data_IF_210972374377
#
_entry.id   IF_210972374377
#
_cell.length_a   1.000
_cell.length_b   1.000
_cell.length_c   1.000
_cell.angle_alpha   90.00
_cell.angle_beta   90.00
_cell.angle_gamma   90.00
#
_symmetry.space_group_name_H-M   'P 1'
#
loop_
_entity.id
_entity.type
_entity.pdbx_description
1 polymer ?
#
# COMPACT_ATOMS: atom_id res chain seq x y z
N UNK A 1 29.75 -30.18 0.89
CA UNK A 1 28.91 -28.83 0.24
C UNK A 1 27.43 -29.76 0.97
N UNK A 2 26.89 -28.60 1.36
CA UNK A 2 24.93 -28.86 2.35
C UNK A 2 24.52 -29.57 1.13
N UNK A 3 23.32 -30.22 1.39
CA UNK A 3 22.48 -30.59 0.25
C UNK A 3 22.30 -29.77 -0.55
N UNK A 4 21.36 -29.60 -1.88
CA UNK A 4 20.58 -29.17 -2.27
C UNK A 4 19.55 -28.77 -1.61
N UNK A 5 18.61 -27.66 -1.26
CA UNK A 5 17.56 -27.23 -0.99
C UNK A 5 16.39 -27.22 -1.95
N UNK A 6 15.47 -27.89 -1.78
CA UNK A 6 14.23 -28.42 -2.87
C UNK A 6 13.58 -27.75 -2.58
N UNK A 7 12.47 -27.03 -3.96
CA UNK A 7 11.89 -25.90 -3.83
C UNK A 7 10.86 -26.55 -5.07
N UNK A 8 9.39 -26.01 -4.18
CA UNK A 8 8.05 -26.39 -4.49
C UNK A 8 7.92 -24.71 -5.11
N UNK A 9 7.23 -24.88 -6.35
CA UNK A 9 6.16 -23.55 -6.29
C UNK A 9 4.96 -23.67 -7.05
N UNK A 10 4.19 -23.11 -6.09
CA UNK A 10 2.76 -22.85 -6.27
C UNK A 10 2.41 -21.50 -6.98
N UNK A 11 2.65 -21.52 -8.70
CA UNK A 11 2.42 -20.55 -9.71
C UNK A 11 3.44 -20.16 -10.92
N UNK A 12 3.27 -20.77 -11.77
CA UNK A 12 4.02 -20.47 -12.98
C UNK A 12 3.53 -19.30 -13.75
N UNK A 13 3.32 -18.12 -13.12
CA UNK A 13 3.15 -16.74 -13.55
C UNK A 13 4.22 -15.97 -13.75
N UNK A 14 4.37 -14.49 -14.34
CA UNK A 14 5.57 -13.44 -14.13
C UNK A 14 6.27 -14.21 -12.89
N UNK A 15 5.64 -13.85 -12.03
CA UNK A 15 6.52 -13.74 -10.64
C UNK A 15 7.13 -15.13 -10.47
N UNK A 16 6.17 -17.15 -10.38
CA UNK A 16 7.25 -17.85 -10.29
C UNK A 16 8.07 -18.37 -11.50
N UNK A 17 7.56 -17.67 -12.59
CA UNK A 17 8.99 -17.86 -13.84
C UNK A 17 10.42 -17.26 -13.53
N UNK A 18 9.98 -15.84 -12.54
CA UNK A 18 11.20 -15.08 -12.89
C UNK A 18 12.02 -16.09 -11.38
N UNK A 19 11.48 -16.48 -10.48
CA UNK A 19 11.75 -17.22 -9.62
C UNK A 19 12.44 -18.53 -10.14
N UNK A 20 11.76 -19.20 -10.80
CA UNK A 20 12.46 -20.43 -11.29
C UNK A 20 13.74 -19.82 -12.22
N UNK A 21 13.85 -18.98 -13.04
CA UNK A 21 14.96 -18.53 -13.78
C UNK A 21 15.98 -18.17 -13.07
N UNK A 22 15.59 -17.45 -11.59
CA UNK A 22 17.22 -17.31 -10.92
C UNK A 22 17.56 -18.21 -9.97
N UNK A 23 16.71 -19.17 -9.62
CA UNK A 23 17.35 -20.96 -8.63
C UNK A 23 18.26 -21.31 -9.49
N UNK A 24 17.68 -21.57 -11.06
CA UNK A 24 18.59 -22.58 -12.14
C UNK A 24 19.20 -21.61 -12.81
N UNK A 25 19.70 -20.07 -12.92
CA UNK A 25 20.92 -19.24 -12.96
C UNK A 25 21.51 -19.12 -11.84
N UNK A 26 21.66 -20.20 -10.65
CA UNK A 26 22.28 -20.11 -9.33
C UNK A 26 22.73 -18.94 -8.58
N UNK A 27 21.31 -17.71 -8.64
CA UNK A 27 21.64 -16.34 -8.11
C UNK A 27 22.16 -16.78 -6.44
N UNK A 28 21.13 -17.69 -5.82
CA UNK A 28 21.65 -18.11 -4.14
C UNK A 28 23.30 -18.91 -4.21
N UNK A 29 23.86 -19.29 -5.06
CA UNK A 29 25.30 -19.99 -5.02
C UNK A 29 26.41 -19.14 -5.06
N UNK A 30 26.07 -17.62 -4.93
CA UNK A 30 27.03 -16.74 -4.53
C UNK A 30 26.88 -16.64 -2.53
N UNK A 31 25.91 -17.24 -1.94
CA UNK A 31 25.75 -17.11 -0.83
C UNK A 31 25.67 -18.40 -0.10
N UNK A 32 26.59 -19.39 -0.80
CA UNK A 32 26.54 -20.45 -0.50
C UNK A 32 25.26 -21.93 -0.42
N UNK A 33 24.10 -21.43 -0.83
CA UNK A 33 22.60 -21.65 -0.75
C UNK A 33 22.58 -22.57 -2.22
N UNK A 34 22.96 -23.90 -2.86
CA UNK A 34 22.29 -24.30 -3.78
C UNK A 34 20.86 -24.59 -3.54
N UNK A 35 20.26 -24.73 -4.46
CA UNK A 35 18.57 -24.89 -4.64
C UNK A 35 18.43 -25.56 -6.07
N UNK A 36 17.35 -26.08 -5.92
CA UNK A 36 16.74 -26.70 -7.04
C UNK A 36 15.37 -26.87 -7.19
N UNK A 37 14.82 -26.59 -8.33
CA UNK A 37 13.39 -26.84 -8.26
C UNK A 37 12.95 -28.28 -8.93
N UNK A 38 11.78 -28.40 -7.92
CA UNK A 38 11.59 -30.32 -8.17
C UNK A 38 10.20 -29.83 -8.67
N UNK A 39 9.38 -29.05 -8.12
CA UNK A 39 7.72 -29.50 -8.91
C UNK A 39 7.03 -28.16 -9.17
N UNK A 40 6.72 -27.35 -9.84
CA UNK A 40 5.63 -26.85 -9.96
C UNK A 40 3.88 -26.67 -10.65
N UNK A 41 3.70 -26.16 -9.54
CA UNK A 41 2.35 -26.15 -10.11
C UNK A 41 1.82 -25.02 -10.87
N UNK A 42 0.98 -25.21 -12.06
CA UNK A 42 -0.26 -24.27 -12.98
C UNK A 42 -1.48 -25.14 -13.24
N UNK A 43 -1.81 -24.17 -13.57
CA UNK A 43 -3.23 -24.57 -14.07
C UNK A 43 -3.30 -25.10 -16.06
N UNK A 44 -2.38 -24.38 -16.41
CA UNK A 44 -2.00 -24.80 -17.81
C UNK A 44 -0.38 -24.58 -18.29
N UNK A 45 0.12 -25.96 -17.71
CA UNK A 45 1.36 -25.96 -18.42
C UNK A 45 1.76 -26.38 -19.70
N UNK A 46 1.06 -26.48 -20.42
CA UNK A 46 1.75 -26.38 -21.84
C UNK A 46 1.42 -25.19 -22.41
N UNK A 47 0.99 -23.64 -21.69
CA UNK A 47 1.25 -22.58 -22.28
C UNK A 47 2.45 -22.58 -21.55
N UNK A 48 3.46 -22.74 -20.81
CA UNK A 48 4.61 -22.64 -19.93
C UNK A 48 5.72 -22.40 -21.15
N UNK A 49 6.73 -21.50 -21.23
CA UNK A 49 8.29 -21.65 -22.35
C UNK A 49 8.97 -22.51 -21.72
N UNK A 50 8.81 -23.34 -20.85
CA UNK A 50 9.91 -24.53 -20.11
C UNK A 50 9.23 -25.67 -20.19
N UNK A 51 7.86 -26.20 -19.87
CA UNK A 51 7.34 -26.97 -20.05
C UNK A 51 7.72 -28.13 -21.27
N UNK A 52 8.04 -27.74 -22.15
CA UNK A 52 8.30 -28.70 -23.47
C UNK A 52 9.82 -29.09 -23.19
N UNK A 53 10.47 -28.44 -22.29
CA UNK A 53 11.88 -28.94 -22.11
C UNK A 53 12.24 -29.93 -20.43
N UNK A 54 10.77 -29.70 -19.82
CA UNK A 54 10.71 -30.61 -18.32
C UNK A 54 9.23 -30.71 -18.13
N UNK A 55 8.63 -31.13 -19.16
CA UNK A 55 6.90 -31.90 -18.86
C UNK A 55 6.89 -32.26 -17.20
N UNK A 56 7.85 -33.07 -16.69
CA UNK A 56 7.68 -34.04 -15.51
C UNK A 56 7.90 -32.61 -14.15
N UNK A 57 8.72 -31.32 -14.27
CA UNK A 57 8.33 -30.60 -13.80
C UNK A 57 6.91 -30.26 -13.32
N UNK A 58 6.23 -29.83 -13.85
CA UNK A 58 5.10 -29.25 -13.95
C UNK A 58 3.41 -30.08 -13.69
N UNK A 59 3.20 -29.90 -12.52
CA UNK A 59 2.15 -30.65 -12.49
C UNK A 59 0.58 -29.45 -12.33
N UNK A 60 -0.69 -29.94 -12.66
CA UNK A 60 -2.06 -29.57 -12.60
C UNK A 60 -2.70 -29.82 -11.12
N UNK A 61 -2.18 -30.69 -10.15
CA UNK A 61 -2.19 -30.94 -8.77
C UNK A 61 -1.46 -30.06 -8.06
N UNK A 62 -2.22 -29.27 -6.99
CA UNK A 62 -1.14 -28.52 -6.02
C UNK A 62 -0.86 -29.43 -5.17
N UNK A 63 -1.52 -30.70 -4.78
CA UNK A 63 -0.99 -31.91 -3.71
C UNK A 63 0.54 -32.45 -3.99
N UNK A 64 0.99 -32.58 -5.12
CA UNK A 64 1.98 -33.00 -6.35
C UNK A 64 3.33 -32.15 -5.77
N UNK A 65 3.11 -30.85 -5.37
CA UNK A 65 3.43 -29.95 -4.70
C UNK A 65 3.75 -29.84 -3.43
N UNK A 66 2.39 -29.63 -2.56
CA UNK A 66 2.63 -29.53 -1.26
C UNK A 66 3.25 -30.99 -0.19
N UNK A 67 2.74 -32.01 -1.43
CA UNK A 67 2.70 -33.44 -0.05
C UNK A 67 4.56 -34.03 -0.58
N UNK A 68 5.36 -33.34 -1.66
CA UNK A 68 5.93 -34.05 -2.38
C UNK A 68 7.20 -34.06 -1.17
N UNK A 69 7.55 -35.52 -1.48
CA UNK A 69 8.37 -36.03 -0.31
C UNK A 69 9.83 -34.75 -0.01
N UNK A 70 10.49 -34.77 -1.16
CA UNK A 70 12.02 -33.91 -1.38
C UNK A 70 11.51 -32.76 -0.99
N UNK A 71 10.50 -32.40 -1.43
CA UNK A 71 10.22 -30.62 -0.86
C UNK A 71 10.53 -30.27 0.11
N UNK A 72 11.22 -29.11 0.08
CA UNK A 72 11.85 -28.76 1.31
C UNK A 72 10.94 -27.07 1.88
N UNK A 73 11.04 -26.68 0.42
CA UNK A 73 10.58 -25.16 0.63
C UNK A 73 9.33 -24.82 -0.45
N UNK A 74 8.33 -24.59 0.18
CA UNK A 74 7.38 -24.21 -1.14
C UNK A 74 7.16 -22.83 -1.25
N UNK A 75 7.08 -22.17 -2.11
CA UNK A 75 7.27 -21.29 -2.93
C UNK A 75 5.80 -20.71 -3.25
N UNK A 76 5.08 -19.97 -3.07
CA UNK A 76 3.29 -19.52 -2.80
C UNK A 76 3.27 -17.95 -3.69
N UNK A 77 3.23 -18.38 -5.42
CA UNK A 77 3.01 -16.77 -6.37
C UNK A 77 2.26 -17.07 -7.07
N UNK A 78 0.81 -17.09 -6.58
CA UNK A 78 -0.39 -17.01 -7.34
C UNK A 78 -1.22 -15.62 -6.77
N UNK A 79 -2.08 -15.72 -8.10
CA UNK A 79 -2.32 -14.06 -8.02
C UNK A 79 -3.83 -14.28 -6.99
N UNK A 80 -3.88 -13.64 -5.98
CA UNK A 80 -5.18 -13.15 -5.27
C UNK A 80 -6.38 -14.25 -5.77
N UNK A 81 -7.31 -13.67 -6.94
CA UNK A 81 -8.14 -14.40 -7.23
C UNK A 81 -9.46 -14.05 -6.62
N UNK A 82 -10.26 -14.89 -6.56
CA UNK A 82 -11.98 -14.43 -5.96
C UNK A 82 -11.36 -15.34 -4.31
N UNK A 83 -12.91 -14.59 -3.43
CA UNK A 83 -12.64 -15.28 -1.99
C UNK A 83 -12.48 -17.19 -2.02
N UNK A 84 -13.27 -17.57 -2.95
CA UNK A 84 -12.68 -19.49 -3.18
C UNK A 84 -11.67 -19.90 -3.14
N UNK A 85 -10.77 -18.65 -4.44
CA UNK A 85 -9.25 -19.17 -4.62
C UNK A 85 -8.65 -18.79 -3.38
N UNK A 86 -8.53 -17.35 -2.91
CA UNK A 86 -7.82 -17.45 -1.36
C UNK A 86 -8.01 -18.66 -0.71
N UNK A 87 -9.43 -19.00 -0.31
CA UNK A 87 -9.46 -20.46 0.89
C UNK A 87 -8.97 -21.32 0.08
N UNK A 88 -8.87 -21.98 -1.02
CA UNK A 88 -7.83 -22.95 -1.66
C UNK A 88 -6.54 -22.56 -1.66
N UNK A 89 -5.84 -21.84 -1.85
CA UNK A 89 -4.61 -20.78 -1.16
C UNK A 89 -4.37 -21.22 -0.41
N UNK A 90 -5.10 -21.00 0.68
CA UNK A 90 -4.97 -21.09 2.50
C UNK A 90 -4.78 -22.64 2.81
N UNK A 91 -5.47 -23.54 2.07
CA UNK A 91 -5.29 -24.68 2.54
C UNK A 91 -4.13 -25.66 1.88
N UNK A 92 -4.13 -25.01 0.85
CA UNK A 92 -2.70 -25.41 -0.01
C UNK A 92 -1.55 -25.01 1.20
N UNK A 93 -1.34 -23.92 1.55
CA UNK A 93 -0.17 -23.17 2.38
C UNK A 93 -0.03 -24.53 3.89
N UNK A 94 -1.50 -24.62 4.13
CA UNK A 94 -1.53 -25.24 5.67
C UNK A 94 -1.07 -26.74 5.50
N UNK A 95 -1.46 -26.94 4.37
CA UNK A 95 -1.31 -28.61 3.90
C UNK A 95 0.15 -28.46 3.90
N UNK A 96 0.61 -27.50 2.74
CA UNK A 96 2.49 -28.02 3.34
C UNK A 96 3.29 -27.54 4.65
N UNK A 97 3.03 -27.02 5.36
CA UNK A 97 3.12 -26.75 6.48
C UNK A 97 2.98 -28.00 7.55
N UNK A 98 1.56 -28.50 7.02
CA UNK A 98 1.61 -29.66 7.86
C UNK A 98 2.18 -31.08 7.59
N UNK A 99 2.52 -30.96 6.08
CA UNK A 99 3.70 -31.85 5.83
C UNK A 99 5.13 -31.68 6.02
N UNK A 100 5.55 -30.82 6.75
CA UNK A 100 6.50 -30.05 7.02
C UNK A 100 7.75 -29.50 5.94
N UNK A 101 6.86 -28.74 5.69
CA UNK A 101 7.76 -27.86 4.91
C UNK A 101 7.58 -26.14 5.25
N UNK A 102 8.55 -25.23 5.08
CA UNK A 102 8.41 -24.02 5.52
C UNK A 102 7.56 -23.47 4.00
N UNK A 103 7.17 -21.75 3.85
CA UNK A 103 6.84 -21.42 2.89
C UNK A 103 7.00 -20.05 3.12
N UNK A 104 7.03 -19.89 1.71
CA UNK A 104 7.28 -18.55 1.20
C UNK A 104 6.52 -17.97 0.57
N UNK A 105 5.71 -16.88 0.50
CA UNK A 105 4.89 -15.92 -0.28
C UNK A 105 4.83 -14.39 -0.47
N UNK A 106 4.29 -14.39 -1.37
CA UNK A 106 4.46 -12.78 -2.33
C UNK A 106 2.51 -12.32 -2.36
N UNK A 107 1.90 -13.31 -1.64
CA UNK A 107 0.33 -13.37 -1.69
C UNK A 107 -0.06 -12.49 -0.33
N UNK A 108 -0.10 -11.27 -0.35
CA UNK A 108 -0.82 -9.88 0.57
C UNK A 108 -1.87 -10.79 0.81
N UNK A 109 -3.08 -10.82 -0.31
CA UNK A 109 -4.04 -10.97 -0.17
C UNK A 109 -4.61 -11.89 0.66
N UNK A 110 -4.08 -13.34 0.58
CA UNK A 110 -4.02 -14.72 1.41
C UNK A 110 -3.58 -14.23 2.78
N UNK A 111 -2.63 -13.50 3.35
CA UNK A 111 -2.08 -13.65 4.55
C UNK A 111 -2.80 -11.96 5.68
N UNK A 112 -3.46 -11.46 4.50
CA UNK A 112 -4.61 -10.62 5.03
C UNK A 112 -6.22 -11.27 5.27
N UNK A 113 -6.57 -11.82 4.81
CA UNK A 113 -7.80 -12.79 5.08
C UNK A 113 -7.74 -14.32 5.60
N UNK A 114 -6.01 -14.72 5.88
CA UNK A 114 -6.48 -15.82 6.01
C UNK A 114 -4.73 -16.37 7.16
N UNK A 115 -4.38 -14.87 7.15
CA UNK A 115 -2.77 -14.77 7.77
C UNK A 115 -2.84 -15.65 9.48
N UNK A 116 -3.73 -15.33 10.00
CA UNK A 116 -4.08 -16.24 11.78
C UNK A 116 -3.97 -17.36 11.67
N UNK A 117 -4.74 -18.12 11.04
CA UNK A 117 -4.45 -19.94 10.52
C UNK A 117 -3.58 -20.30 10.19
N UNK A 118 -2.67 -19.55 8.99
CA UNK A 118 -1.50 -20.11 8.91
C UNK A 118 -0.38 -19.44 9.60
N UNK A 119 -0.67 -18.86 10.02
CA UNK A 119 0.51 -18.65 11.16
C UNK A 119 0.63 -19.30 12.38
N UNK A 120 -0.53 -19.43 12.45
CA UNK A 120 -0.80 -20.98 13.62
C UNK A 120 -0.70 -22.18 13.22
N UNK A 121 -0.84 -22.51 12.19
CA UNK A 121 -0.25 -23.46 11.76
C UNK A 121 1.12 -23.48 12.01
N UNK A 122 1.83 -22.81 10.97
CA UNK A 122 3.16 -22.64 10.73
C UNK A 122 4.24 -22.83 12.15
N UNK A 123 3.14 -22.37 13.02
CA UNK A 123 3.89 -22.24 14.89
C UNK A 123 3.49 -23.69 15.45
N UNK A 124 2.13 -24.73 14.88
CA UNK A 124 2.18 -26.28 15.29
C UNK A 124 2.84 -26.99 14.81
N UNK A 125 3.06 -26.63 13.74
CA UNK A 125 4.02 -27.65 12.90
C UNK A 125 5.22 -27.32 13.17
N UNK A 126 6.03 -26.20 13.65
CA UNK A 126 7.94 -26.08 14.50
C UNK A 126 7.88 -25.05 13.12
N UNK A 127 7.45 -24.40 12.05
CA UNK A 127 7.31 -24.62 10.16
C UNK A 127 7.47 -22.81 9.88
N UNK A 128 8.25 -22.18 9.16
CA UNK A 128 8.29 -20.72 8.84
C UNK A 128 7.33 -20.51 7.63
N UNK A 129 6.61 -19.38 7.84
CA UNK A 129 6.15 -18.59 7.09
C UNK A 129 7.14 -17.33 6.25
N UNK A 130 7.30 -17.19 4.85
CA UNK A 130 8.49 -15.36 4.96
C UNK A 130 7.07 -14.82 3.77
N UNK A 131 7.42 -13.87 3.58
CA UNK A 131 6.59 -12.92 3.06
C UNK A 131 7.03 -11.52 2.56
N UNK A 132 8.22 -11.56 2.47
CA UNK A 132 9.01 -9.88 2.25
C UNK A 132 8.21 -9.68 1.10
N UNK A 133 7.90 -10.49 -0.42
CA UNK A 133 7.34 -9.90 -1.46
C UNK A 133 6.12 -9.38 -1.48
N UNK A 134 5.02 -9.67 -0.16
CA UNK A 134 4.01 -8.88 -0.07
C UNK A 134 3.67 -7.47 0.13
N UNK A 135 5.14 -6.85 0.90
CA UNK A 135 4.90 -5.65 0.89
C UNK A 135 6.17 -4.66 -0.31
N UNK A 136 5.81 -3.84 -0.87
CA UNK A 136 6.99 -3.38 -1.37
C UNK A 136 7.50 -3.71 -2.50
N UNK A 137 7.15 -5.38 -3.25
CA UNK A 137 7.70 -5.98 -4.05
C UNK A 137 9.15 -6.38 -3.78
N UNK A 138 9.92 -5.61 -4.26
CA UNK A 138 11.31 -5.70 -4.40
C UNK A 138 12.07 -4.78 -3.16
N UNK A 139 11.27 -3.54 -2.50
CA UNK A 139 12.11 -3.58 -1.50
C UNK A 139 12.20 -4.12 -0.34
N UNK A 140 13.60 -4.32 0.62
CA UNK A 140 13.52 -4.91 1.84
C UNK A 140 12.66 -3.94 3.09
N UNK A 141 11.91 -5.00 3.78
CA UNK A 141 11.00 -3.93 4.53
C UNK A 141 10.84 -4.69 5.66
N UNK A 142 10.09 -6.28 5.35
CA UNK A 142 9.40 -7.04 6.54
C UNK A 142 10.87 -7.25 7.72
N UNK A 143 12.08 -8.09 6.54
CA UNK A 143 13.49 -8.29 7.48
C UNK A 143 14.04 -7.17 8.03
N UNK A 144 14.38 -6.12 7.79
CA UNK A 144 14.56 -4.62 8.52
C UNK A 144 13.84 -4.54 9.86
N UNK A 145 12.63 -4.53 9.26
CA UNK A 145 11.45 -4.08 10.76
C UNK A 145 11.55 -5.48 11.83
N UNK A 146 11.63 -6.60 11.32
CA UNK A 146 11.57 -7.84 12.26
C UNK A 146 12.96 -8.06 12.58
N UNK A 147 14.31 -7.68 12.05
CA UNK A 147 15.72 -7.94 12.68
C UNK A 147 16.75 -7.06 12.98
N UNK A 148 16.41 -6.21 11.83
CA UNK A 148 17.17 -4.81 12.49
C UNK A 148 16.89 -3.90 13.46
N UNK A 149 15.48 -3.59 12.89
CA UNK A 149 14.61 -2.70 14.04
C UNK A 149 14.02 -3.31 14.73
N UNK A 150 13.88 -4.22 15.91
CA UNK A 150 13.52 -4.90 16.19
C UNK A 150 13.31 -4.75 17.28
N UNK A 151 14.35 -3.97 17.60
CA UNK A 151 14.71 -3.50 19.40
C UNK A 151 14.09 -1.76 19.65
N UNK A 152 13.15 -1.47 18.15
CA UNK A 152 13.09 -0.07 17.71
C UNK A 152 11.40 0.01 18.23
N UNK A 153 11.14 0.50 18.68
CA UNK A 153 9.35 1.15 19.11
C UNK A 153 9.11 1.63 18.20
N UNK A 154 8.04 1.66 17.54
CA UNK A 154 7.55 1.89 15.98
C UNK A 154 6.55 3.13 17.02
N UNK A 155 6.68 4.31 16.70
CA UNK A 155 5.69 5.43 16.89
C UNK A 155 4.90 5.95 15.08
N UNK A 156 5.36 5.33 14.08
CA UNK A 156 4.94 5.06 13.17
C UNK A 156 5.28 4.34 11.70
N UNK A 157 4.65 3.99 11.22
CA UNK A 157 4.63 3.32 9.56
C UNK A 157 3.94 4.47 8.70
N UNK A 158 4.46 4.79 7.56
CA UNK A 158 3.86 5.35 6.23
C UNK A 158 4.35 5.22 4.94
N UNK A 159 4.05 5.40 4.15
CA UNK A 159 4.55 5.34 2.46
C UNK A 159 3.81 5.49 1.64
N UNK A 160 4.78 5.66 0.44
CA UNK A 160 3.92 5.52 -1.22
C UNK A 160 3.93 3.90 -1.39
N UNK A 161 2.98 2.87 -1.01
CA UNK A 161 3.16 2.02 -0.78
C UNK A 161 2.27 0.72 -2.31
N UNK A 162 1.76 2.25 -3.23
CA UNK A 162 1.57 1.97 -5.01
C UNK A 162 1.90 2.63 -5.83
N UNK A 163 2.61 2.13 -6.66
CA UNK A 163 3.18 2.55 -8.00
C UNK A 163 2.19 3.31 -8.70
N UNK A 164 1.21 2.07 -9.06
CA UNK A 164 0.72 3.04 -10.13
C UNK A 164 -0.19 4.51 -9.68
N UNK A 165 -1.14 4.69 -8.63
CA UNK A 165 -1.52 5.71 -7.89
C UNK A 165 0.00 6.38 -8.20
N UNK A 166 1.04 6.14 -7.33
CA UNK A 166 2.11 7.11 -7.64
C UNK A 166 2.04 7.84 -8.70
N UNK A 167 2.57 7.12 -9.97
CA UNK A 167 2.89 7.49 -11.40
C UNK A 167 1.42 8.34 -11.53
N UNK A 168 0.04 8.25 -11.89
CA UNK A 168 -0.92 8.93 -11.75
C UNK A 168 -0.67 10.32 -11.44
N UNK A 169 -0.28 10.38 -9.67
CA UNK A 169 -0.48 12.03 -9.16
C UNK A 169 0.76 12.47 -9.93
N UNK A 170 1.88 12.01 -9.97
CA UNK A 170 2.96 12.42 -10.45
C UNK A 170 2.96 12.94 -11.91
N UNK A 171 2.09 12.42 -12.72
CA UNK A 171 2.00 12.82 -14.17
C UNK A 171 1.03 13.84 -14.31
N UNK A 172 -0.29 13.96 -13.71
CA UNK A 172 -0.98 15.18 -13.15
C UNK A 172 0.06 16.42 -12.53
N UNK A 173 0.90 15.66 -11.56
CA UNK A 173 1.38 17.25 -10.91
C UNK A 173 2.74 18.41 -11.13
N UNK A 174 3.01 17.04 -12.27
CA UNK A 174 4.24 17.46 -12.62
C UNK A 174 3.67 18.00 -14.11
N UNK A 175 3.24 17.52 -15.17
CA UNK A 175 2.69 17.40 -16.67
C UNK A 175 1.14 18.21 -16.54
N UNK A 176 0.48 18.34 -15.53
CA UNK A 176 -0.24 19.01 -15.89
C UNK A 176 -2.40 18.42 -16.35
N UNK A 177 -1.65 16.78 -16.56
CA UNK A 177 -2.59 15.82 -16.95
C UNK A 177 -3.73 15.79 -16.28
N UNK A 178 -5.08 15.51 -16.97
CA UNK A 178 -6.23 15.23 -16.39
C UNK A 178 -5.92 13.82 -15.57
N UNK A 179 -6.71 13.44 -14.97
CA UNK A 179 -6.62 11.76 -14.18
C UNK A 179 -6.84 10.80 -15.05
N UNK A 180 -7.75 11.10 -16.25
CA UNK A 180 -8.21 10.14 -17.29
C UNK A 180 -6.60 9.62 -18.23
N UNK A 181 -6.00 10.56 -18.15
CA UNK A 181 -4.98 11.19 -18.87
C UNK A 181 -3.69 10.34 -19.01
N UNK A 182 -3.75 10.04 -17.65
CA UNK A 182 -2.26 9.87 -16.30
C UNK A 182 -2.74 8.48 -16.12
N UNK A 183 -3.92 7.84 -16.19
CA UNK A 183 -4.56 6.28 -16.21
C UNK A 183 -4.38 5.91 -17.52
N UNK A 184 -4.82 6.18 -18.80
CA UNK A 184 -4.82 5.66 -19.77
C UNK A 184 -3.48 5.86 -20.10
N UNK A 185 -2.52 6.06 -19.68
CA UNK A 185 -0.59 6.44 -19.71
C UNK A 185 -0.30 5.10 -19.12
N UNK A 186 -0.64 5.29 -17.86
CA UNK A 186 -0.74 3.70 -16.68
C UNK A 186 -0.67 3.07 -17.52
N UNK A 187 -2.14 2.79 -17.92
CA UNK A 187 -2.05 1.36 -18.37
C UNK A 187 -1.52 0.97 -20.01
N UNK A 188 -1.33 1.76 -20.78
CA UNK A 188 -0.38 2.14 -21.96
C UNK A 188 1.16 1.51 -21.48
N UNK A 189 1.72 1.71 -20.62
CA UNK A 189 2.64 1.47 -19.49
C UNK A 189 2.83 0.25 -19.03
N UNK A 190 1.41 -0.11 -18.94
CA UNK A 190 1.41 -1.50 -18.26
C UNK A 190 1.88 -1.51 -16.71
N UNK A 191 1.85 -0.26 -16.04
CA UNK A 191 1.77 0.39 -14.83
C UNK A 191 0.07 -0.26 -13.83
N UNK A 192 -1.06 0.08 -14.80
CA UNK A 192 -2.25 -0.33 -14.38
C UNK A 192 -3.01 -1.07 -14.88
N UNK A 193 -3.62 -2.13 -14.80
CA UNK A 193 -4.42 -3.20 -15.67
C UNK A 193 -5.74 -2.70 -16.43
N UNK A 194 -6.31 -3.38 -17.01
CA UNK A 194 -7.40 -2.57 -17.61
C UNK A 194 -8.95 -2.48 -16.44
N UNK A 195 -8.41 -2.86 -15.44
CA UNK A 195 -10.19 -2.40 -14.22
C UNK A 195 -8.83 -1.76 -13.01
N UNK A 196 -8.36 -0.65 -13.26
CA UNK A 196 -7.68 -0.10 -12.12
C UNK A 196 -8.05 -0.28 -10.78
N UNK A 197 -8.94 -0.65 -10.43
CA UNK A 197 -10.01 -0.42 -8.89
C UNK A 197 -8.79 -0.31 -8.00
N UNK A 198 -8.30 -1.66 -7.63
CA UNK A 198 -8.12 -2.15 -6.50
C UNK A 198 -6.32 -1.03 -6.20
N UNK A 199 -6.31 -0.72 -6.93
CA UNK A 199 -4.74 0.57 -6.74
C UNK A 199 -5.74 1.44 -6.70
N UNK A 200 -6.43 2.65 -7.99
CA UNK A 200 -6.76 3.68 -7.75
C UNK A 200 -7.35 3.69 -6.34
N UNK A 201 -8.45 2.97 -5.99
CA UNK A 201 -9.57 3.09 -5.11
C UNK A 201 -8.41 2.76 -3.23
N UNK A 202 -7.06 2.68 -3.56
CA UNK A 202 -6.30 2.09 -2.30
C UNK A 202 -6.43 0.91 -1.99
N UNK A 203 -7.25 -0.12 -2.55
CA UNK A 203 -7.29 -1.14 -1.88
C UNK A 203 -5.90 -2.01 -1.69
N UNK A 204 -5.22 -1.96 -2.74
CA UNK A 204 -3.54 -2.40 -2.96
C UNK A 204 -3.00 -1.93 -1.40
N UNK A 205 -3.02 -0.35 -1.19
CA UNK A 205 -2.12 0.25 -0.37
C UNK A 205 -2.60 -0.15 1.09
N UNK A 206 -4.20 -0.23 1.47
CA UNK A 206 -4.76 -1.01 2.47
C UNK A 206 -4.47 -2.06 2.53
N UNK A 207 -4.63 -3.56 1.84
CA UNK A 207 -3.91 -4.34 2.18
C UNK A 207 -2.03 -4.63 2.74
N UNK A 208 -1.26 -3.67 2.01
CA UNK A 208 0.00 -3.51 2.50
C UNK A 208 0.03 -3.06 3.57
N UNK A 209 -0.99 -1.97 3.88
CA UNK A 209 -0.81 -1.24 5.11
C UNK A 209 -1.11 -1.92 6.43
N UNK A 210 -2.08 -3.26 6.16
CA UNK A 210 -2.77 -4.28 7.28
C UNK A 210 -1.47 -4.97 7.46
N UNK A 211 -0.55 -5.21 6.62
CA UNK A 211 0.55 -6.06 6.82
C UNK A 211 1.76 -5.31 7.85
N UNK A 212 2.40 -4.51 7.06
CA UNK A 212 2.88 -3.16 7.99
C UNK A 212 2.59 -2.74 9.34
N UNK A 213 1.06 -2.93 9.76
CA UNK A 213 0.94 -2.55 10.76
C UNK A 213 0.73 -3.90 11.93
N UNK A 214 0.90 -4.82 11.40
CA UNK A 214 0.45 -6.25 12.18
C UNK A 214 1.96 -6.24 12.56
N UNK A 215 2.98 -6.08 11.64
CA UNK A 215 3.86 -6.36 12.41
C UNK A 215 4.97 -4.96 12.99
N UNK A 216 4.56 -4.10 12.72
CA UNK A 216 4.68 -2.64 13.63
C UNK A 216 4.28 -2.71 14.77
N UNK A 217 3.00 -3.11 14.89
CA UNK A 217 1.90 -2.58 16.04
C UNK A 217 1.84 -4.11 16.70
N UNK A 218 1.85 -4.95 16.38
CA UNK A 218 1.12 -6.19 16.76
C UNK A 218 -0.32 -6.26 16.23
N UNK A 219 -0.65 -5.46 15.33
CA UNK A 219 -2.23 -5.10 15.16
C UNK A 219 -2.72 -6.25 14.10
N UNK A 220 -3.94 -6.51 14.88
CA UNK A 220 -4.84 -7.64 14.32
C UNK A 220 -5.97 -7.33 13.77
N UNK A 221 -5.44 -6.58 12.44
CA UNK A 221 -6.89 -5.79 12.04
C UNK A 221 -7.47 -6.48 10.47
N UNK A 222 -8.89 -6.53 10.62
CA UNK A 222 -9.66 -6.97 9.81
C UNK A 222 -9.56 -6.55 8.35
N UNK A 223 -9.53 -6.46 7.48
CA UNK A 223 -9.96 -5.83 6.16
C UNK A 223 -11.15 -4.99 6.44
N UNK A 224 -10.73 -3.48 5.57
CA UNK A 224 -11.74 -3.10 5.54
C UNK A 224 -11.93 -2.09 7.14
N UNK A 225 -11.26 -2.56 8.02
CA UNK A 225 -10.45 -1.39 9.08
C UNK A 225 -10.09 -0.43 9.25
N UNK A 226 -9.59 -0.15 8.05
CA UNK A 226 -8.54 1.09 7.61
C UNK A 226 -9.12 2.37 6.97
N UNK A 227 -9.14 3.22 7.33
CA UNK A 227 -9.91 4.65 6.09
C UNK A 227 -9.13 4.67 5.03
N UNK A 228 -10.00 4.60 4.33
CA UNK A 228 -9.29 4.33 2.72
C UNK A 228 -10.21 5.76 1.83
N UNK A 229 -9.58 6.54 0.95
CA UNK A 229 -9.71 7.42 0.35
C UNK A 229 -8.83 7.07 -1.25
N UNK A 230 -9.95 7.26 -2.42
CA UNK A 230 -8.82 6.54 -3.65
C UNK A 230 -8.66 8.11 -3.88
N UNK A 231 -7.96 7.77 -5.78
CA UNK A 231 -7.30 9.50 -6.10
C UNK A 231 -8.10 9.79 -7.21
N UNK A 232 -9.28 9.12 -7.60
CA UNK A 232 -10.38 9.16 -8.50
C UNK A 232 -10.81 10.84 -8.94
N UNK A 233 -11.05 11.59 -7.55
CA UNK A 233 -11.52 12.97 -7.28
C UNK A 233 -10.44 14.12 -7.70
N UNK A 234 -9.39 13.58 -7.18
CA UNK A 234 -8.32 14.43 -7.50
C UNK A 234 -8.30 15.28 -9.19
N UNK A 235 -8.05 16.02 -9.36
CA UNK A 235 -7.77 17.31 -10.19
C UNK A 235 -6.53 17.93 -10.53
N UNK A 236 -6.33 18.16 -12.16
CA UNK A 236 -4.50 19.09 -11.70
C UNK A 236 -4.82 19.92 -11.46
N UNK A 237 -5.63 20.72 -10.78
CA UNK A 237 -5.88 22.39 -10.22
C UNK A 237 -5.62 22.01 -8.76
N UNK A 238 -5.50 20.86 -8.40
CA UNK A 238 -5.49 20.50 -7.23
C UNK A 238 -3.69 20.67 -6.50
N UNK A 239 -3.32 20.17 -7.52
CA UNK A 239 -1.72 20.72 -7.50
C UNK A 239 -1.41 21.84 -7.49
N UNK A 240 -1.80 22.79 -8.46
CA UNK A 240 -1.87 24.17 -8.96
C UNK A 240 -1.86 24.47 -7.14
N UNK A 241 -3.25 24.73 -6.18
CA UNK A 241 -3.09 25.00 -5.34
C UNK A 241 -2.57 24.60 -4.39
N UNK A 242 -1.87 23.43 -4.19
CA UNK A 242 -1.19 22.84 -3.12
C UNK A 242 -0.24 23.15 -3.04
N UNK A 243 0.98 23.72 -4.43
CA UNK A 243 2.14 24.50 -4.77
C UNK A 243 2.35 25.58 -4.24
N UNK A 244 0.99 25.91 -3.38
CA UNK A 244 1.03 27.64 -2.82
C UNK A 244 1.15 27.37 -1.46
N UNK A 245 0.92 25.98 -0.90
CA UNK A 245 1.39 25.72 0.39
C UNK A 245 3.00 25.54 0.08
N UNK A 246 4.13 26.16 0.35
CA UNK A 246 5.51 25.65 0.70
C UNK A 246 5.98 24.55 -0.40
N UNK A 247 5.23 24.82 -1.91
CA UNK A 247 5.48 24.10 -3.02
C UNK A 247 5.01 22.81 -2.49
N UNK A 248 4.09 22.38 -1.84
CA UNK A 248 3.39 20.98 -1.62
C UNK A 248 3.11 20.25 -3.04
N UNK A 249 2.51 19.16 -2.91
CA UNK A 249 2.36 18.14 -3.78
C UNK A 249 0.98 17.38 -3.44
N UNK A 250 0.58 16.44 -4.19
CA UNK A 250 -0.36 15.06 -3.98
C UNK A 250 -0.08 14.24 -3.59
N UNK A 251 -0.20 13.26 -2.80
CA UNK A 251 0.87 11.73 -2.88
C UNK A 251 -0.16 10.53 -2.29
N UNK A 252 -0.81 10.11 -2.71
CA UNK A 252 -1.73 8.81 -1.86
C UNK A 252 -0.83 8.03 -0.55
N UNK A 253 -0.94 8.43 0.42
CA UNK A 253 -0.06 7.88 1.55
C UNK A 253 -1.04 7.18 1.86
N UNK A 254 -0.18 6.03 2.77
CA UNK A 254 -0.64 4.87 3.62
C UNK A 254 0.22 5.16 5.11
N UNK A 255 -0.40 5.44 5.71
CA UNK A 255 -0.17 5.81 7.63
C UNK A 255 -0.59 5.05 8.41
N UNK A 256 0.12 4.32 9.28
CA UNK A 256 -0.62 3.80 10.60
C UNK A 256 0.22 4.24 11.53
N UNK A 257 -0.58 4.89 12.87
CA UNK A 257 0.53 5.46 13.88
C UNK A 257 -0.22 4.83 15.18
N UNK A 258 0.54 4.68 16.27
CA UNK A 258 0.03 4.94 17.27
C UNK A 258 -0.62 6.16 18.19
N UNK A 259 -1.81 5.92 18.88
CA UNK A 259 -2.59 6.86 19.18
C UNK A 259 -3.02 6.57 20.32
N UNK A 260 -2.39 6.07 21.34
CA UNK A 260 -2.76 6.02 22.71
C UNK A 260 -3.34 4.84 23.12
N UNK A 261 -2.87 4.03 22.76
CA UNK A 261 -3.89 2.55 22.54
C UNK A 261 -4.24 1.74 21.45
N UNK A 262 -5.02 2.99 20.28
CA UNK A 262 -5.72 2.57 19.18
C UNK A 262 -4.51 3.11 18.11
N UNK A 263 -5.16 2.67 16.72
CA UNK A 263 -4.17 2.97 15.45
C UNK A 263 -5.06 4.07 15.04
N UNK A 264 -4.34 5.57 14.40
CA UNK A 264 -4.66 6.01 13.25
C UNK A 264 -4.52 5.27 12.05
N UNK A 265 -5.16 4.69 11.41
CA UNK A 265 -4.57 4.20 10.06
C UNK A 265 -5.52 4.46 9.14
N UNK A 266 -5.07 4.88 7.68
CA UNK A 266 -6.05 5.19 6.76
C UNK A 266 -4.73 5.35 5.73
N UNK A 267 -5.67 5.38 4.63
CA UNK A 267 -5.09 5.17 3.30
C UNK A 267 -5.88 6.48 2.56
N UNK A 268 -5.25 7.40 1.99
CA UNK A 268 -5.44 8.94 1.94
C UNK A 268 -4.89 9.56 0.94
N UNK A 269 -5.54 10.11 -0.26
CA UNK A 269 -4.37 11.72 -1.03
C UNK A 269 -3.82 12.20 0.19
N UNK A 270 -3.19 12.76 0.39
CA UNK A 270 -2.75 14.05 1.01
C UNK A 270 -1.93 14.91 0.67
N UNK A 271 -2.04 16.52 0.99
CA UNK A 271 -1.11 17.77 0.48
C UNK A 271 0.17 17.37 1.52
N UNK A 272 1.27 17.04 0.59
CA UNK A 272 2.33 16.57 1.21
C UNK A 272 3.42 18.09 1.06
N UNK A 273 4.26 18.48 1.73
CA UNK A 273 5.03 19.79 2.10
C UNK A 273 6.36 19.11 0.79
N UNK A 274 6.77 20.34 0.18
CA UNK A 274 7.66 20.26 -0.59
C UNK A 274 9.20 20.01 -0.12
N UNK A 275 9.60 19.90 0.91
CA UNK A 275 10.11 19.50 1.36
C UNK A 275 10.94 17.86 2.06
N UNK A 276 9.19 17.60 2.42
CA UNK A 276 9.34 16.51 3.06
C UNK A 276 9.64 15.22 2.08
N UNK A 277 10.52 13.85 1.93
CA UNK A 277 10.98 13.48 1.35
C UNK A 277 9.85 12.32 0.24
N UNK A 278 8.92 12.52 1.22
CA UNK A 278 7.43 11.87 0.37
C UNK A 278 7.74 12.30 -0.89
N UNK A 279 7.11 14.01 -0.94
CA UNK A 279 6.71 14.53 -1.97
C UNK A 279 7.80 14.29 -3.56
N UNK A 280 9.01 13.53 -3.08
CA UNK A 280 10.24 14.12 -3.83
C UNK A 280 10.46 12.51 -4.72
N UNK A 281 9.29 11.54 -4.19
CA UNK A 281 9.40 10.16 -4.90
C UNK A 281 8.16 9.74 -5.66
N UNK A 282 8.67 9.98 -7.02
CA UNK A 282 7.81 9.93 -8.33
C UNK A 282 7.77 8.99 -8.80
N UNK A 283 7.28 9.02 -9.79
CA UNK A 283 6.68 7.73 -10.82
C UNK A 283 6.19 6.58 -10.54
N UNK A 284 6.58 4.95 -10.65
CA UNK A 284 6.77 4.15 -10.09
C UNK A 284 7.15 3.90 -8.41
N UNK A 285 7.73 4.67 -8.31
CA UNK A 285 8.99 4.01 -7.12
C UNK A 285 8.22 4.52 -5.70
N UNK A 286 7.88 3.25 -5.20
CA UNK A 286 7.33 2.53 -3.65
C UNK A 286 8.43 3.34 -2.49
N UNK A 287 8.22 3.99 -1.32
CA UNK A 287 8.88 4.04 -0.26
C UNK A 287 8.05 4.34 0.50
N UNK A 288 8.60 3.72 1.68
CA UNK A 288 8.25 3.21 3.07
C UNK A 288 9.05 3.69 4.40
N UNK A 289 8.45 4.63 4.83
CA UNK A 289 9.13 5.38 6.42
C UNK A 289 8.70 4.52 7.48
N UNK A 290 9.87 4.26 8.33
CA UNK A 290 9.59 3.86 10.23
C UNK A 290 9.79 4.45 11.02
N UNK A 291 8.93 5.16 11.77
CA UNK A 291 9.46 5.90 12.64
C UNK A 291 9.50 5.56 13.92
N UNK A 292 10.78 5.69 14.43
CA UNK A 292 11.24 4.91 15.65
C UNK A 292 10.75 5.80 16.97
N UNK A 293 10.59 5.53 18.11
CA UNK A 293 10.49 6.25 19.37
C UNK A 293 11.83 6.11 20.13
N UNK A 294 12.81 6.73 19.84
CA UNK A 294 14.12 6.62 20.60
C UNK A 294 13.88 6.70 21.89
N UNK A 295 13.79 5.95 22.87
CA UNK A 295 13.77 6.19 24.47
C UNK A 295 15.17 6.46 24.89
N UNK A 296 15.83 7.60 24.45
CA UNK A 296 17.07 8.01 25.46
C UNK A 296 16.22 8.40 26.49
N UNK A 297 16.88 8.15 27.97
CA UNK A 297 17.11 8.77 29.20
C UNK A 297 16.74 9.90 29.76
N UNK A 298 16.65 10.91 28.19
CA UNK A 298 15.85 12.27 28.91
C UNK A 298 16.81 13.40 28.44
N UNK A 299 17.71 12.77 27.17
CA UNK A 299 18.26 13.77 26.14
C UNK A 299 17.27 14.60 25.86
N UNK A 300 17.08 16.23 25.37
CA UNK A 300 16.25 16.81 25.00
C UNK A 300 16.30 16.96 23.31
N UNK A 301 17.67 16.61 22.70
CA UNK A 301 17.78 16.58 21.22
C UNK A 301 17.59 14.90 20.54
N UNK A 302 17.43 14.19 21.75
CA UNK A 302 16.51 12.85 20.54
C UNK A 302 15.28 12.84 19.95
N UNK A 303 15.99 13.15 18.44
CA UNK A 303 15.07 13.67 16.94
C UNK A 303 14.40 12.55 17.02
N UNK A 304 13.18 12.34 16.62
CA UNK A 304 12.23 11.20 16.02
C UNK A 304 13.08 10.82 14.78
N UNK A 305 13.79 9.19 14.68
CA UNK A 305 14.21 9.05 13.39
C UNK A 305 13.67 8.18 12.18
N UNK A 306 13.71 8.98 11.10
CA UNK A 306 12.79 8.08 10.21
C UNK A 306 13.84 7.15 9.36
N UNK A 307 13.69 6.01 9.61
CA UNK A 307 14.45 4.84 8.61
C UNK A 307 13.65 5.00 7.55
N UNK A 308 14.09 4.88 6.03
CA UNK A 308 13.35 4.64 5.00
C UNK A 308 14.12 3.92 3.92
N UNK A 309 12.84 2.65 3.80
CA UNK A 309 13.07 1.98 2.50
C UNK A 309 12.69 2.79 1.30
N UNK A 310 13.25 2.50 -0.03
CA UNK A 310 12.56 2.87 -1.60
C UNK A 310 13.39 2.60 -2.37
N UNK A 311 12.25 1.75 -3.44
CA UNK A 311 12.58 1.21 -4.71
C UNK A 311 11.85 0.62 -5.53
N UNK A 312 11.96 -0.32 -6.21
CA UNK A 312 10.95 -0.80 -7.05
C UNK A 312 9.75 -1.77 -6.32
N UNK A 313 8.62 -1.26 -6.39
CA UNK A 313 7.03 -1.56 -5.70
C UNK A 313 6.66 -2.77 -6.04
N UNK A 314 7.19 -3.03 -7.69
CA UNK A 314 6.65 -4.21 -8.32
C UNK A 314 7.48 -4.55 -9.11
N UNK A 315 6.99 -5.57 -9.87
CA UNK A 315 7.95 -6.62 -11.32
C UNK A 315 8.25 -7.63 -10.79
N UNK A 316 7.87 -8.48 -11.80
CA UNK A 316 8.29 -10.14 -11.38
C UNK A 316 9.72 -10.06 -11.16
N UNK A 317 10.67 -9.50 -11.55
CA UNK A 317 12.02 -9.98 -11.12
C UNK A 317 12.47 -9.37 -9.70
N UNK A 318 12.11 -7.88 -9.52
CA UNK A 318 11.70 -7.06 -8.45
C UNK A 318 11.59 -8.25 -7.26
N UNK A 319 9.70 -8.95 -7.26
CA UNK A 319 9.49 -10.29 -6.30
C UNK A 319 10.06 -10.93 -6.24
N UNK A 320 10.26 -11.69 -7.58
CA UNK A 320 11.38 -12.98 -6.95
C UNK A 320 12.54 -12.54 -6.22
N UNK A 321 13.71 -11.50 -6.32
CA UNK A 321 14.57 -11.61 -5.61
C UNK A 321 14.64 -11.18 -3.94
N UNK A 322 12.95 -10.65 -3.93
CA UNK A 322 12.60 -10.64 -2.46
C UNK A 322 11.99 -11.97 -1.98
N UNK A 323 11.38 -13.12 -2.84
CA UNK A 323 11.64 -14.12 -2.48
C UNK A 323 12.13 -15.35 -2.16
N UNK A 324 13.71 -15.25 -3.08
CA UNK A 324 14.82 -15.66 -3.03
C UNK A 324 15.69 -14.86 -1.72
N UNK A 325 15.09 -13.95 -1.31
CA UNK A 325 15.87 -13.33 -0.16
C UNK A 325 15.44 -14.11 0.79
N UNK A 326 14.05 -14.43 1.23
CA UNK A 326 13.35 -15.60 1.84
C UNK A 326 13.68 -16.45 1.93
N UNK A 327 14.18 -17.51 1.09
CA UNK A 327 14.23 -18.27 1.00
C UNK A 327 15.40 -18.56 1.36
N UNK A 328 16.56 -17.64 0.98
CA UNK A 328 18.19 -17.79 1.54
C UNK A 328 18.13 -17.87 3.08
N UNK A 329 17.25 -16.37 3.53
CA UNK A 329 17.06 -16.73 5.33
C UNK A 329 16.49 -17.82 6.16
N UNK A 330 15.93 -18.57 5.19
CA UNK A 330 15.11 -20.13 5.98
C UNK A 330 16.56 -20.57 5.87
N UNK A 331 17.00 -20.86 4.62
CA UNK A 331 18.06 -21.24 4.75
C UNK A 331 19.17 -21.32 5.80
N UNK A 332 19.67 -19.88 5.68
CA UNK A 332 20.99 -19.58 6.67
C UNK A 332 20.40 -19.80 8.01
N UNK A 333 19.08 -20.16 8.53
CA UNK A 333 18.83 -20.37 9.72
C UNK A 333 18.42 -21.97 10.10
N UNK A 334 18.56 -22.67 9.23
CA UNK A 334 17.99 -24.25 9.59
C UNK A 334 19.01 -24.35 10.68
N UNK A 335 18.26 -24.46 11.72
CA UNK A 335 18.58 -24.91 13.33
C UNK A 335 18.01 -23.80 14.02
N UNK A 336 17.88 -22.86 13.80
CA UNK A 336 17.54 -21.45 14.79
C UNK A 336 15.89 -21.63 14.98
N UNK A 337 15.63 -20.76 15.75
CA UNK A 337 14.05 -20.54 16.05
C UNK A 337 13.48 -20.45 14.49
N UNK A 338 12.53 -20.87 13.91
CA UNK A 338 12.01 -20.81 12.51
C UNK A 338 10.81 -19.78 12.39
N UNK A 339 10.76 -19.14 13.45
CA UNK A 339 9.45 -18.21 13.41
C UNK A 339 9.98 -16.70 13.47
N UNK A 340 9.33 -16.21 12.47
CA UNK A 340 9.54 -14.26 12.46
C UNK A 340 9.14 -14.08 14.15
N UNK A 341 9.35 -13.02 14.52
CA UNK A 341 8.43 -11.58 15.65
C UNK A 341 7.51 -11.61 15.19
N UNK A 342 6.44 -11.88 13.67
CA UNK A 342 5.79 -11.76 13.93
C UNK A 342 4.44 -12.56 14.22
N UNK A 343 4.63 -13.94 14.53
CA UNK A 343 4.40 -15.50 15.46
C UNK A 343 4.94 -14.80 16.69
N UNK A 344 5.19 -14.10 17.27
CA UNK A 344 6.31 -13.46 18.48
C UNK A 344 5.34 -12.26 19.15
N UNK A 345 4.82 -11.65 18.02
CA UNK A 345 4.78 -10.57 18.30
C UNK A 345 3.27 -10.23 19.04
N UNK A 346 3.77 -10.13 20.18
CA UNK A 346 1.97 -10.02 21.24
C UNK A 346 1.29 -9.02 20.78
N UNK A 347 0.04 -9.50 20.26
CA UNK A 347 -1.30 -8.67 20.62
C UNK A 347 -1.15 -7.27 21.00
N UNK A 348 -0.60 -6.15 20.31
CA UNK A 348 -0.33 -5.19 20.84
C UNK A 348 -1.46 -4.40 20.60
N UNK A 349 -2.33 -3.24 19.56
CA UNK A 349 -3.09 -2.85 19.31
C UNK A 349 -3.83 -3.23 18.59
N UNK A 350 -5.23 -3.56 19.00
CA UNK A 350 -6.49 -4.16 18.24
C UNK A 350 -7.72 -3.27 17.59
N UNK A 351 -7.35 -2.08 17.57
CA UNK A 351 -8.34 -1.19 17.37
C UNK A 351 -7.74 -0.12 16.41
N UNK A 352 -9.00 0.14 15.34
CA UNK A 352 -8.75 1.58 14.83
C UNK A 352 -9.26 2.81 14.96
N UNK A 353 -8.63 3.52 15.67
CA UNK A 353 -9.45 5.56 15.73
C UNK A 353 -10.39 5.12 15.26
N UNK A 354 -11.91 5.70 14.91
CA UNK A 354 -13.03 5.93 13.97
C UNK A 354 -12.40 6.86 13.62
N UNK A 355 -13.02 7.28 12.07
CA UNK A 355 -12.22 8.33 11.51
C UNK A 355 -12.98 9.73 11.43
N UNK A 356 -14.22 9.80 12.16
CA UNK A 356 -14.49 10.99 12.66
C UNK A 356 -14.04 11.93 13.95
N UNK A 357 -12.88 10.88 14.80
CA UNK A 357 -11.70 11.45 16.01
C UNK A 357 -10.32 12.02 15.11
N UNK A 358 -10.22 11.02 13.83
CA UNK A 358 -8.86 11.41 13.03
C UNK A 358 -9.00 13.15 13.18
N UNK A 359 -7.35 13.84 13.67
CA UNK A 359 -7.36 15.17 13.35
C UNK A 359 -5.96 15.41 12.78
N UNK A 360 -6.53 16.58 11.87
CA UNK A 360 -5.87 16.94 10.65
C UNK A 360 -5.60 18.48 10.50
N UNK A 361 -4.92 18.90 10.16
CA UNK A 361 -5.29 20.24 9.07
C UNK A 361 -5.56 19.84 7.79
N UNK A 362 -6.57 20.31 7.30
CA UNK A 362 -7.20 20.16 5.67
C UNK A 362 -6.97 21.08 4.43
N UNK A 363 -6.52 20.52 3.41
CA UNK A 363 -7.26 20.90 2.38
C UNK A 363 -8.55 20.87 1.89
N UNK A 364 -9.51 21.97 1.58
CA UNK A 364 -10.62 22.30 1.02
C UNK A 364 -11.04 22.60 -0.38
N UNK A 365 -10.93 21.63 -1.67
CA UNK A 365 -11.33 22.45 -2.51
C UNK A 365 -12.97 22.24 -2.65
N UNK A 366 -13.73 23.63 -3.23
CA UNK A 366 -14.95 24.15 -3.40
C UNK A 366 -15.14 24.10 -4.90
N UNK A 367 -16.11 23.93 -5.53
CA UNK A 367 -16.52 24.24 -6.95
C UNK A 367 -17.82 24.89 -7.17
N UNK A 368 -18.53 26.39 -7.05
CA UNK A 368 -19.35 26.88 -6.90
C UNK A 368 -19.77 27.63 -7.80
N UNK A 369 -20.96 28.36 -7.81
CA UNK A 369 -21.82 29.14 -8.79
C UNK A 369 -21.14 30.39 -8.16
N UNK A 370 -20.19 31.27 -9.49
CA UNK A 370 -19.39 32.52 -9.09
C UNK A 370 -21.06 33.92 -8.84
N UNK A 371 -20.59 33.88 -7.47
CA UNK A 371 -21.48 35.04 -6.87
C UNK A 371 -21.33 35.52 -5.55
N UNK A 372 -21.62 36.96 -5.04
CA UNK A 372 -20.99 37.43 -4.11
C UNK A 372 -21.42 36.84 -2.51
N UNK A 373 -20.65 36.84 -1.50
CA UNK A 373 -21.47 36.54 -0.14
C UNK A 373 -20.70 34.69 0.07
N UNK A 374 -20.44 34.20 -0.94
CA UNK A 374 -20.98 32.71 -1.02
C UNK A 374 -19.52 32.35 0.24
N UNK A 375 -18.12 33.13 -0.01
CA UNK A 375 -16.88 32.65 1.02
C UNK A 375 -17.64 32.61 2.54
N UNK A 376 -17.98 34.21 2.42
CA UNK A 376 -18.70 34.51 4.06
C UNK A 376 -20.03 32.97 4.27
N UNK A 377 -20.51 32.75 3.96
CA UNK A 377 -21.35 31.78 3.93
C UNK A 377 -20.88 30.57 4.11
N UNK A 378 -19.71 30.05 3.59
CA UNK A 378 -19.10 28.70 4.02
C UNK A 378 -18.33 29.00 5.15
N UNK A 379 -17.28 30.54 5.51
CA UNK A 379 -17.02 30.66 6.67
C UNK A 379 -17.77 30.68 7.90
N UNK A 380 -19.06 30.95 8.07
CA UNK A 380 -19.92 31.31 9.20
C UNK A 380 -20.08 29.62 9.12
N UNK A 381 -20.16 28.47 7.98
CA UNK A 381 -20.91 27.18 8.48
C UNK A 381 -19.53 26.55 9.01
N UNK A 382 -18.25 27.05 8.67
CA UNK A 382 -17.18 26.35 9.52
C UNK A 382 -16.83 27.07 11.49
N UNK A 383 -17.15 28.54 11.04
CA UNK A 383 -17.36 29.38 12.27
C UNK A 383 -18.88 28.70 12.82
N UNK A 384 -19.40 28.06 12.75
CA UNK A 384 -20.52 27.51 13.93
C UNK A 384 -20.14 26.17 14.17
N UNK A 385 -18.83 25.44 13.58
CA UNK A 385 -18.18 24.10 13.73
C UNK A 385 -17.21 24.25 14.60
N UNK A 386 -16.75 25.25 15.06
CA UNK A 386 -15.75 25.60 15.82
C UNK A 386 -14.34 25.16 14.95
N UNK A 387 -14.81 25.45 13.79
CA UNK A 387 -13.31 24.88 12.24
C UNK A 387 -12.78 26.64 12.44
N UNK A 388 -11.23 26.74 12.64
CA UNK A 388 -10.73 27.76 11.89
C UNK A 388 -9.85 27.49 10.78
N UNK A 389 -10.18 29.24 9.58
CA UNK A 389 -10.35 28.89 8.46
C UNK A 389 -7.98 29.24 8.89
N UNK A 390 -7.36 28.85 7.86
CA UNK A 390 -6.05 29.08 7.78
C UNK A 390 -6.03 30.02 6.72
N UNK A 391 -6.30 29.80 5.66
CA UNK A 391 -5.99 30.38 4.01
C UNK A 391 -7.11 30.24 3.28
N UNK A 392 -6.96 31.40 2.14
CA UNK A 392 -8.66 31.54 1.16
C UNK A 392 -7.32 31.41 -0.23
N UNK A 393 -7.48 30.45 -0.80
CA UNK A 393 -7.12 30.44 -2.64
C UNK A 393 -7.75 30.49 -3.56
N UNK A 394 -7.64 31.29 -4.29
CA UNK A 394 -8.70 31.65 -5.68
C UNK A 394 -7.79 31.81 -6.58
N UNK A 395 -7.59 31.41 -7.80
CA UNK A 395 -6.72 31.45 -8.95
C UNK A 395 -7.24 31.48 -10.45
N UNK A 396 -6.52 31.90 -11.19
CA UNK A 396 -7.66 31.95 -12.54
C UNK A 396 -6.95 30.49 -13.05
N UNK A 397 -8.58 30.01 -13.95
CA UNK A 397 -8.48 28.85 -14.54
C UNK A 397 -9.17 28.83 -15.98
N UNK A 398 -8.52 27.91 -17.11
CA UNK A 398 -8.93 27.82 -18.30
C UNK A 398 -10.11 27.21 -18.29
N UNK A 399 -10.83 27.51 -19.52
CA UNK A 399 -12.80 26.96 -20.14
C UNK A 399 -12.69 25.57 -19.71
N UNK A 400 -11.07 25.10 -20.14
CA UNK A 400 -11.44 23.37 -20.13
C UNK A 400 -11.29 22.99 -18.84
N UNK A 401 -10.45 23.46 -17.80
CA UNK A 401 -10.41 23.39 -16.42
C UNK A 401 -11.88 23.48 -15.67
N UNK A 402 -12.22 24.90 -16.12
CA UNK A 402 -13.57 24.89 -14.99
C UNK A 402 -14.56 23.59 -15.23
N UNK A 403 -14.97 23.35 -17.06
CA UNK A 403 -16.08 22.32 -17.37
C UNK A 403 -15.24 21.26 -17.16
N UNK A 404 -13.74 20.78 -17.15
CA UNK A 404 -13.51 19.47 -16.03
C UNK A 404 -14.08 19.36 -14.56
N UNK A 405 -14.26 20.39 -14.04
CA UNK A 405 -14.88 20.37 -12.61
C UNK A 405 -16.44 20.08 -12.44
N UNK A 406 -16.88 20.00 -13.37
CA UNK A 406 -18.60 20.05 -13.00
C UNK A 406 -18.84 18.56 -13.54
N UNK A 407 -18.31 18.08 -14.42
CA UNK A 407 -19.27 16.76 -14.74
C UNK A 407 -19.80 17.03 -16.34
N UNK A 408 -19.60 16.71 -17.50
CA UNK A 408 -20.47 16.45 -18.87
C UNK A 408 -22.33 16.37 -18.08
N UNK A 409 -22.97 17.35 -17.85
CA UNK A 409 -24.33 17.07 -17.72
C UNK A 409 -24.79 17.66 -16.44
N UNK A 410 -24.01 17.75 -15.32
CA UNK A 410 -24.39 18.39 -13.96
C UNK A 410 -24.41 20.25 -13.68
N UNK A 411 -25.82 20.51 -13.97
CA UNK A 411 -25.48 21.88 -13.49
C UNK A 411 -26.12 22.91 -14.77
N UNK A 412 -25.82 22.67 -15.52
CA UNK A 412 -25.77 23.64 -17.10
C UNK A 412 -25.40 25.25 -16.85
N UNK A 413 -24.02 25.06 -15.51
CA UNK A 413 -23.67 26.74 -15.47
C UNK A 413 -22.77 26.69 -16.38
N UNK A 414 -22.77 28.36 -17.14
CA UNK A 414 -21.63 28.07 -18.07
C UNK A 414 -20.15 28.05 -17.35
N UNK A 415 -19.30 27.78 -18.19
CA UNK A 415 -18.02 28.20 -17.65
C UNK A 415 -17.01 29.80 -16.63
N UNK A 416 -17.73 30.64 -17.07
CA UNK A 416 -17.87 32.30 -16.73
C UNK A 416 -18.43 31.74 -15.30
N UNK A 417 -19.41 31.57 -15.02
CA UNK A 417 -20.31 31.32 -13.59
C UNK A 417 -19.31 30.05 -12.84
N UNK A 418 -18.74 29.11 -12.85
CA UNK A 418 -17.79 28.24 -12.45
C UNK A 418 -17.27 28.78 -11.48
N UNK A 419 -16.56 28.76 -10.29
CA UNK A 419 -15.95 29.68 -9.36
C UNK A 419 -14.87 28.33 -8.44
N UNK A 420 -13.95 27.32 -8.89
CA UNK A 420 -13.18 26.44 -8.01
C UNK A 420 -11.96 28.14 -6.99
N UNK A 421 -12.02 27.36 -5.89
CA UNK A 421 -10.97 27.88 -4.81
C UNK A 421 -11.19 26.75 -3.76
N UNK A 422 -10.25 27.29 -3.12
CA UNK A 422 -9.68 26.56 -2.09
C UNK A 422 -9.42 26.91 -0.57
N UNK A 423 -9.89 26.19 0.48
CA UNK A 423 -10.07 27.02 2.20
C UNK A 423 -8.85 25.64 2.42
N UNK A 424 -8.13 26.50 3.46
CA UNK A 424 -6.96 25.70 4.26
C UNK A 424 -7.50 25.62 5.42
N UNK A 425 -8.14 24.78 6.37
CA UNK A 425 -8.05 24.67 7.60
C UNK A 425 -7.14 24.28 8.92
N UNK A 426 -7.52 24.83 9.76
CA UNK A 426 -6.35 24.45 11.25
C UNK A 426 -6.60 23.14 11.34
N UNK A 427 -6.12 22.59 12.53
CA UNK A 427 -5.81 21.17 12.77
C UNK A 427 -7.86 20.96 13.52
N UNK A 428 -8.56 20.11 13.20
CA UNK A 428 -9.81 19.66 12.95
C UNK A 428 -9.81 18.14 13.11
N UNK A 429 -11.45 18.37 13.24
CA UNK A 429 -11.56 16.18 13.61
C UNK A 429 -11.95 16.31 12.08
N UNK A 430 -12.13 14.80 11.66
CA UNK A 430 -12.88 14.16 10.77
C UNK A 430 -14.60 14.70 10.78
N UNK A 431 -14.77 14.25 11.71
CA UNK A 431 -16.40 14.73 12.21
C UNK A 431 -16.97 15.73 12.13
N UNK A 432 -16.00 16.81 12.50
CA UNK A 432 -16.52 18.11 12.48
C UNK A 432 -16.73 18.92 11.33
N UNK A 433 -15.32 18.28 10.16
CA UNK A 433 -15.48 18.56 8.88
C UNK A 433 -16.50 18.01 8.09
N UNK A 434 -16.56 17.35 8.09
CA UNK A 434 -17.83 16.59 7.62
C UNK A 434 -18.87 16.53 7.50
N UNK A 435 -19.49 16.97 9.24
CA UNK A 435 -20.68 17.48 9.58
C UNK A 435 -20.76 19.20 8.59
N UNK A 436 -19.40 20.08 8.66
CA UNK A 436 -19.76 21.06 8.27
C UNK A 436 -19.97 21.24 6.36
N UNK A 437 -19.40 20.34 6.07
CA UNK A 437 -19.06 20.34 4.86
C UNK A 437 -20.54 19.92 4.00
N UNK A 438 -21.48 18.52 4.70
CA UNK A 438 -22.69 18.23 4.68
C UNK A 438 -23.68 19.18 4.70
N UNK A 439 -23.55 20.05 5.80
CA UNK A 439 -24.19 21.44 5.24
C UNK A 439 -23.91 22.12 3.98
N UNK A 440 -22.66 22.43 3.97
CA UNK A 440 -22.34 23.57 3.10
C UNK A 440 -22.67 22.66 1.48
N UNK A 441 -22.61 20.97 1.05
CA UNK A 441 -23.00 20.64 -0.04
C UNK A 441 -24.44 20.99 -0.43
N UNK A 442 -25.47 21.19 0.54
CA UNK A 442 -26.61 21.52 0.14
C UNK A 442 -27.34 22.91 0.30
N UNK A 443 -26.09 23.67 0.12
CA UNK A 443 -26.33 25.05 -0.56
C UNK A 443 -26.60 25.17 -1.95
N UNK A 444 -27.70 26.13 -2.87
CA UNK A 444 -27.79 25.81 -4.25
C UNK A 444 -26.49 26.62 -4.90
N UNK A 445 -25.48 27.24 -4.21
CA UNK A 445 -24.61 27.35 -4.89
C UNK A 445 -23.17 26.21 -5.26
N UNK A 446 -23.56 25.32 -4.50
CA UNK A 446 -22.27 24.38 -4.87
C UNK A 446 -22.93 23.81 -6.12
N UNK A 447 -22.05 23.44 -6.71
CA UNK A 447 -21.56 22.72 -7.74
C UNK A 447 -21.13 21.36 -8.42
N UNK A 448 -20.44 21.44 -7.41
CA UNK A 448 -19.49 19.80 -6.99
C UNK A 448 -19.14 19.73 -5.39
N UNK A 449 -19.98 17.93 -5.48
CA UNK A 449 -19.49 17.74 -3.26
C UNK A 449 -18.11 18.47 -3.26
N UNK A 450 -17.51 19.11 -2.11
CA UNK A 450 -16.33 19.46 -1.62
C UNK A 450 -15.52 18.63 -1.74
N UNK A 451 -14.42 18.76 -2.47
CA UNK A 451 -12.75 17.89 -2.10
C UNK A 451 -12.06 18.19 -0.45
N UNK A 452 -11.97 17.19 -0.30
CA UNK A 452 -10.96 17.28 1.21
C UNK A 452 -9.86 16.52 1.55
N UNK A 453 -8.65 17.26 1.93
CA UNK A 453 -7.38 16.30 1.72
C UNK A 453 -6.80 16.73 3.01
N UNK A 454 -6.45 15.82 3.67
CA UNK A 454 -5.59 16.30 4.90
C UNK A 454 -4.48 16.62 4.58
N UNK A 455 -3.55 17.57 5.16
CA UNK A 455 -2.29 18.12 5.16
C UNK A 455 -1.47 17.52 6.12
N UNK A 456 -0.29 17.17 5.39
CA UNK A 456 0.56 15.81 6.17
C UNK A 456 1.64 16.90 7.20
N UNK A 457 1.62 16.52 8.46
CA UNK A 457 2.52 17.10 9.23
C UNK A 457 3.22 16.19 10.06
N UNK A 458 4.85 16.40 9.79
CA UNK A 458 6.02 15.63 10.53
C UNK A 458 5.10 15.44 12.07
#
# INVERSE_FOLDING_TARGET
>A
MAPPVHIGILGAGTVGGAVHDLIVNGHLARFGVDAEVVKVFTRSPEQKPRYAASPELFTTDPAEVTGHPDVDIVVEVLGAGGAEDLRAQKDWVVDALRNGKSVVTANKALLVAHGEEIWSTARECGRAVRFEACVGGGIPIIGPLTQSLSAERPAAVYGLVNGTCNYILTEMGQRGRSYADALASAQALGYAEADPDADVSGRDAEAKLLLLASISFGARLAPGAIHRKGIERIHAIDFLYAARKGRSTIKSVALARNAGGALEAMVTPMVVPGDHFLARVDGVTNAVFFKGEVSDGGAADAGDWDYVFAGPGAGGGATAVAVLGDVHELVARSGDSPFLPVERIVAGVNSVRPEDDLRASFYVRFVVRDQSGIVGEICQVFGDKQINVSEIWQLEHSEEELESLVGAGQGGAASHEILPFVITLEETSVGRLRQALERIAQKDFVLAEPLWLPIWRT
#
